data_IF_131109876759
#
_entry.id   IF_131109876759
#
_cell.length_a   1.000
_cell.length_b   1.000
_cell.length_c   1.000
_cell.angle_alpha   90.00
_cell.angle_beta   90.00
_cell.angle_gamma   90.00
#
_symmetry.space_group_name_H-M   'P 1'
#
loop_
_entity.id
_entity.type
_entity.pdbx_description
1 polymer ?
#
# COMPACT_ATOMS: atom_id res chain seq x y z
N UNK A 1 19.73 -21.54 -18.87
CA UNK A 1 18.86 -22.09 -17.51
C UNK A 1 17.82 -21.03 -17.04
N UNK A 2 16.66 -21.24 -17.66
CA UNK A 2 15.96 -19.96 -18.10
C UNK A 2 14.50 -20.35 -17.92
N UNK A 3 14.06 -20.46 -16.54
CA UNK A 3 12.98 -20.42 -15.60
C UNK A 3 12.81 -19.72 -14.65
N UNK A 4 12.57 -18.87 -14.63
CA UNK A 4 11.90 -17.61 -13.75
C UNK A 4 11.58 -16.08 -14.10
N UNK A 5 11.88 -15.90 -14.90
CA UNK A 5 11.38 -14.48 -15.75
C UNK A 5 9.88 -14.68 -16.11
N UNK A 6 9.33 -15.81 -16.61
CA UNK A 6 7.67 -15.36 -16.92
C UNK A 6 6.64 -15.45 -16.06
N UNK A 7 6.63 -15.79 -14.78
CA UNK A 7 6.50 -15.70 -13.33
C UNK A 7 5.78 -14.37 -12.99
N UNK A 8 7.08 -13.28 -13.19
CA UNK A 8 7.21 -11.89 -12.58
C UNK A 8 6.07 -10.81 -13.23
N UNK A 9 6.38 -11.53 -14.67
CA UNK A 9 5.78 -10.59 -15.54
C UNK A 9 4.46 -10.91 -15.47
N UNK A 10 3.67 -12.02 -15.54
CA UNK A 10 2.30 -12.40 -15.11
C UNK A 10 1.64 -11.18 -14.42
N UNK A 11 2.52 -11.15 -12.96
CA UNK A 11 2.01 -10.21 -11.92
C UNK A 11 1.59 -8.91 -12.04
N UNK A 12 2.71 -8.55 -12.93
CA UNK A 12 1.97 -6.80 -13.61
C UNK A 12 1.03 -6.78 -14.66
N UNK A 13 0.94 -8.16 -15.24
CA UNK A 13 -0.25 -7.79 -16.30
C UNK A 13 -1.46 -7.56 -15.63
N UNK A 14 -1.64 -8.67 -14.77
CA UNK A 14 -3.11 -9.05 -14.12
C UNK A 14 -3.63 -7.61 -13.40
N UNK A 15 -2.38 -6.64 -12.69
CA UNK A 15 -2.53 -5.03 -12.26
C UNK A 15 -3.48 -4.20 -13.27
N UNK A 16 -3.37 -4.63 -14.62
CA UNK A 16 -3.52 -3.45 -15.63
C UNK A 16 -5.20 -4.22 -16.38
N UNK A 17 -5.30 -5.63 -15.48
CA UNK A 17 -6.73 -5.29 -16.46
C UNK A 17 -8.08 -6.20 -15.42
N UNK A 18 -7.29 -5.65 -14.10
CA UNK A 18 -8.86 -5.60 -12.61
C UNK A 18 -9.57 -5.02 -12.62
N UNK A 19 -10.81 -5.04 -13.56
CA UNK A 19 -11.72 -3.82 -14.00
C UNK A 19 -12.40 -3.90 -12.14
N UNK A 20 -12.52 -4.80 -11.56
CA UNK A 20 -13.65 -4.81 -10.63
C UNK A 20 -13.71 -6.30 -9.93
N UNK A 21 -12.71 -7.04 -9.24
CA UNK A 21 -12.72 -8.18 -8.43
C UNK A 21 -11.46 -7.84 -7.33
N UNK A 22 -10.67 -7.01 -7.30
CA UNK A 22 -9.13 -7.21 -6.09
C UNK A 22 -9.07 -5.92 -5.05
N UNK A 23 -10.77 -5.66 -4.38
CA UNK A 23 -10.33 -4.35 -3.30
C UNK A 23 -10.26 -5.01 -1.79
N UNK A 24 -9.92 -6.91 -2.13
CA UNK A 24 -9.29 -7.08 -0.96
C UNK A 24 -7.48 -7.36 -0.93
N UNK A 25 -6.72 -6.88 -1.69
CA UNK A 25 -5.93 -6.82 -1.92
C UNK A 25 -5.05 -5.75 -1.52
N UNK A 26 -6.04 -4.45 -2.28
CA UNK A 26 -5.93 -3.20 -1.74
C UNK A 26 -5.73 -3.23 -0.01
N UNK A 27 -7.35 -4.07 0.00
CA UNK A 27 -7.42 -3.93 1.90
C UNK A 27 -6.54 -4.21 2.71
N UNK A 28 -5.40 -5.66 2.48
CA UNK A 28 -4.61 -6.31 2.83
C UNK A 28 -3.45 -5.44 3.14
N UNK A 29 -3.49 -4.57 2.18
CA UNK A 29 -1.86 -3.27 2.81
C UNK A 29 -2.55 -2.08 3.18
N UNK A 30 -3.50 -2.17 3.57
CA UNK A 30 -4.48 -1.01 4.75
C UNK A 30 -3.48 -1.15 5.85
N UNK A 31 -3.03 0.25 6.48
CA UNK A 31 -2.94 -0.49 7.99
C UNK A 31 -4.21 -0.60 8.48
N UNK A 32 -3.91 -1.04 9.81
CA UNK A 32 -5.25 -1.35 10.81
C UNK A 32 -5.75 -0.45 11.51
N UNK A 33 -4.72 0.32 11.80
CA UNK A 33 -5.12 1.81 12.79
C UNK A 33 -5.80 3.26 12.39
N UNK A 34 -4.98 3.67 10.77
CA UNK A 34 -5.16 4.75 10.24
C UNK A 34 -6.11 4.40 9.06
N UNK A 35 -6.30 3.15 8.85
CA UNK A 35 -7.23 2.67 7.68
C UNK A 35 -6.60 3.69 6.05
N UNK A 36 -5.79 3.72 5.95
CA UNK A 36 -4.80 4.30 5.03
C UNK A 36 -3.90 3.01 4.39
N UNK A 37 -3.25 3.12 2.94
CA UNK A 37 -2.62 2.58 2.32
C UNK A 37 -1.04 2.59 3.11
N UNK A 38 -0.80 1.33 2.99
CA UNK A 38 0.81 1.37 3.78
C UNK A 38 1.87 2.03 2.75
N UNK A 39 2.98 2.71 2.90
CA UNK A 39 3.97 2.87 1.55
C UNK A 39 5.03 3.19 2.76
N UNK A 40 6.47 3.30 2.10
CA UNK A 40 7.60 3.35 2.83
C UNK A 40 7.60 2.90 3.65
N UNK A 41 8.21 3.17 5.08
CA UNK A 41 8.60 1.61 5.91
C UNK A 41 7.43 1.30 6.25
N UNK A 42 7.38 -0.08 6.28
CA UNK A 42 6.55 -1.09 6.90
C UNK A 42 6.33 -1.90 8.07
N UNK A 43 6.13 -1.61 9.16
CA UNK A 43 6.58 -2.67 10.46
C UNK A 43 5.99 -3.17 10.99
N UNK A 44 6.78 -4.50 11.21
CA UNK A 44 5.76 -5.79 11.68
C UNK A 44 6.05 -6.15 13.37
N UNK A 45 4.64 -6.39 14.07
CA UNK A 45 4.91 -7.34 15.17
C UNK A 45 5.68 -8.76 14.47
N UNK A 46 5.57 -9.42 16.27
CA UNK A 46 6.45 -10.72 16.65
C UNK A 46 5.26 -12.04 15.84
N UNK A 47 4.37 -11.54 15.81
CA UNK A 47 3.72 -12.45 15.08
C UNK A 47 3.40 -12.52 13.14
N UNK A 48 3.81 -11.06 12.83
CA UNK A 48 3.41 -10.80 11.62
C UNK A 48 2.75 -9.85 10.94
N UNK A 49 1.98 -9.39 11.82
CA UNK A 49 0.99 -7.99 11.50
C UNK A 49 1.59 -6.79 11.22
N UNK A 50 1.54 -6.50 10.20
CA UNK A 50 1.92 -5.22 9.64
C UNK A 50 1.09 -3.78 9.71
N UNK A 51 2.01 -2.46 10.11
CA UNK A 51 1.90 -1.47 10.44
C UNK A 51 2.55 -0.43 9.50
N UNK A 52 1.95 0.87 9.61
CA UNK A 52 2.76 1.78 8.77
C UNK A 52 3.36 2.52 9.86
N UNK A 53 4.48 2.96 9.07
CA UNK A 53 5.44 4.01 10.01
C UNK A 53 5.14 4.97 10.88
N UNK A 54 4.17 5.49 9.95
CA UNK A 54 3.34 6.83 11.11
C UNK A 54 2.60 6.03 12.35
N UNK A 55 1.65 4.86 12.02
CA UNK A 55 1.38 4.36 13.10
C UNK A 55 2.27 3.64 14.39
N UNK A 56 2.92 2.98 13.81
CA UNK A 56 4.22 1.99 14.42
C UNK A 56 4.74 3.62 15.58
N UNK A 57 5.05 4.58 15.26
CA UNK A 57 5.83 5.11 16.14
C UNK A 57 4.95 5.85 17.08
N UNK A 58 3.93 5.36 17.22
CA UNK A 58 2.81 5.61 18.32
C UNK A 58 2.45 4.77 19.03
N UNK A 59 2.74 3.24 19.04
CA UNK A 59 2.53 2.09 19.24
C UNK A 59 3.12 1.30 20.32
N UNK A 60 2.89 0.96 21.39
CA UNK A 60 4.11 -0.26 22.49
C UNK A 60 3.71 -1.59 21.50
N UNK A 61 2.61 -1.83 21.27
CA UNK A 61 2.09 -2.97 20.87
C UNK A 61 1.02 -3.40 19.72
N UNK A 62 0.93 -4.36 19.03
CA UNK A 62 0.16 -4.56 18.06
C UNK A 62 -1.36 -4.50 18.15
N UNK A 63 -2.07 -3.42 17.87
CA UNK A 63 -3.40 -3.49 18.00
C UNK A 63 -4.36 -5.23 17.72
N UNK A 64 -4.07 -5.89 16.76
CA UNK A 64 -4.56 -6.91 16.66
C UNK A 64 -4.27 -7.84 17.25
N UNK A 65 -3.22 -7.96 17.88
CA UNK A 65 -2.64 -9.30 18.60
C UNK A 65 -2.24 -9.18 20.40
N UNK A 66 -1.92 -7.88 20.27
CA UNK A 66 -1.34 -7.43 21.33
C UNK A 66 0.22 -7.31 21.59
N UNK A 67 0.92 -8.26 20.83
CA UNK A 67 2.24 -8.83 20.70
C UNK A 67 3.00 -7.45 20.91
N UNK A 68 4.29 -6.87 21.18
CA UNK A 68 4.94 -5.59 20.86
C UNK A 68 5.81 -5.69 19.57
N UNK A 69 5.21 -4.19 19.33
CA UNK A 69 5.62 -4.11 18.29
C UNK A 69 7.50 -3.98 17.94
N UNK A 70 7.47 -4.39 16.63
CA UNK A 70 9.13 -4.21 16.82
C UNK A 70 9.75 -3.40 15.56
N UNK A 71 10.82 -3.17 15.61
CA UNK A 71 11.25 -2.24 14.81
C UNK A 71 11.77 -3.31 13.63
N UNK A 72 11.57 -4.57 13.57
CA UNK A 72 11.24 -5.07 12.18
C UNK A 72 10.60 -4.85 10.93
N UNK A 73 10.91 -4.30 9.85
CA UNK A 73 10.48 -3.93 8.86
C UNK A 73 9.80 -5.11 7.75
N UNK A 74 8.39 -4.95 7.20
CA UNK A 74 8.35 -6.11 5.74
C UNK A 74 9.10 -5.56 4.16
N UNK A 75 10.09 -5.50 4.09
CA UNK A 75 10.36 -5.14 2.51
C UNK A 75 9.49 -6.06 1.49
N UNK A 76 8.96 -7.08 1.74
CA UNK A 76 7.58 -7.79 0.59
C UNK A 76 6.65 -6.55 0.65
N UNK A 77 6.47 -6.36 1.79
CA UNK A 77 5.34 -5.59 1.67
C UNK A 77 5.21 -3.51 0.96
N UNK A 78 6.39 -3.15 1.59
CA UNK A 78 7.00 -2.12 1.09
C UNK A 78 7.42 -2.00 -0.60
N UNK A 79 7.95 -2.94 -1.28
CA UNK A 79 7.99 -3.40 -2.61
C UNK A 79 6.72 -3.51 -3.25
N UNK A 80 5.54 -4.13 -2.87
CA UNK A 80 4.33 -4.22 -3.72
C UNK A 80 4.09 -2.61 -3.32
N UNK A 81 3.92 -1.76 -2.10
CA UNK A 81 3.25 -0.55 -1.98
C UNK A 81 4.10 0.59 -2.90
N UNK A 82 4.96 0.08 -3.84
CA UNK A 82 6.50 0.92 -4.72
C UNK A 82 5.61 0.43 -6.16
N UNK A 83 5.18 -0.79 -6.49
CA UNK A 83 5.16 -1.77 -7.63
C UNK A 83 3.64 -0.83 -7.92
N UNK A 84 2.85 -0.95 -7.12
CA UNK A 84 1.48 -0.76 -7.46
C UNK A 84 1.40 0.66 -7.88
N UNK A 85 0.45 1.01 -8.61
CA UNK A 85 0.02 1.70 -9.72
C UNK A 85 -1.80 2.43 -9.40
N UNK A 86 -1.98 3.75 -8.55
CA UNK A 86 -2.99 4.04 -8.14
C UNK A 86 -3.80 4.84 -9.00
N UNK A 87 -5.13 5.18 -9.68
CA UNK A 87 -5.63 6.24 -10.00
C UNK A 87 -5.56 7.10 -8.96
N UNK A 88 -5.75 8.57 -8.92
CA UNK A 88 -6.39 9.57 -7.56
C UNK A 88 -7.78 9.02 -7.69
N UNK A 89 -7.77 9.55 -6.27
CA UNK A 89 -9.41 9.58 -6.11
C UNK A 89 -10.44 10.21 -6.51
N UNK A 90 -10.06 11.91 -6.84
CA UNK A 90 -10.43 12.19 -7.63
C UNK A 90 -10.85 12.03 -9.11
N UNK A 91 -10.34 10.78 -9.50
CA UNK A 91 -10.45 10.67 -11.37
C UNK A 91 -11.84 11.14 -11.80
N UNK A 92 -13.07 10.77 -10.86
CA UNK A 92 -14.32 10.79 -11.47
C UNK A 92 -14.51 12.40 -11.63
N UNK A 93 -13.94 13.62 -10.93
CA UNK A 93 -13.56 14.59 -10.95
C UNK A 93 -12.43 15.38 -12.40
N UNK A 94 -11.94 14.59 -12.67
CA UNK A 94 -11.08 14.74 -13.85
C UNK A 94 -9.73 14.57 -13.49
N UNK A 95 -9.73 14.32 -12.44
CA UNK A 95 -7.85 13.73 -12.31
C UNK A 95 -7.59 12.60 -13.24
N UNK A 96 -6.18 13.06 -13.94
CA UNK A 96 -5.46 12.06 -14.73
C UNK A 96 -4.46 11.36 -13.63
N UNK A 97 -3.89 11.75 -12.77
CA UNK A 97 -2.73 11.78 -11.91
C UNK A 97 -2.84 9.77 -11.87
N UNK A 98 -1.92 9.24 -11.82
CA UNK A 98 -1.59 8.06 -11.64
C UNK A 98 0.00 7.67 -11.05
N UNK A 99 -0.32 6.70 -10.03
CA UNK A 99 1.06 6.75 -9.10
C UNK A 99 1.34 5.72 -7.75
N UNK A 100 1.82 5.74 -7.29
CA UNK A 100 2.53 4.89 -6.43
C UNK A 100 1.35 5.32 -5.11
N UNK A 101 1.39 4.26 -4.33
CA UNK A 101 0.71 4.87 -2.95
C UNK A 101 1.29 5.79 -1.92
N UNK A 102 2.72 6.47 -2.21
CA UNK A 102 3.55 7.17 -1.67
C UNK A 102 2.82 8.66 -2.54
N UNK A 103 3.18 8.41 -3.99
CA UNK A 103 3.23 9.28 -4.72
C UNK A 103 1.89 9.89 -4.57
N UNK A 104 0.68 9.09 -4.52
CA UNK A 104 -0.82 9.33 -4.60
C UNK A 104 -1.16 10.21 -3.43
N UNK A 105 -0.79 9.30 -2.48
CA UNK A 105 -0.42 10.33 -1.04
C UNK A 105 -0.33 11.95 -1.07
N UNK A 106 1.26 11.81 -1.55
CA UNK A 106 1.65 13.43 -1.99
C UNK A 106 0.60 14.29 -2.76
N UNK A 107 0.01 13.75 -3.82
CA UNK A 107 -0.17 14.26 -4.66
C UNK A 107 -1.65 14.44 -4.23
N UNK A 108 -2.93 13.86 -3.32
CA UNK A 108 -3.67 14.65 -3.02
C UNK A 108 -4.05 15.70 -2.49
N UNK A 109 -2.81 15.93 -1.37
CA UNK A 109 -2.56 17.19 -0.83
C UNK A 109 -2.38 18.36 -1.60
N UNK A 110 -2.35 18.09 -2.25
CA UNK A 110 -2.08 18.97 -3.75
C UNK A 110 -3.03 19.08 -5.19
N UNK A 111 -3.51 18.26 -5.20
CA UNK A 111 -5.04 17.79 -6.27
C UNK A 111 -5.55 19.02 -6.50
N UNK A 112 -5.48 19.86 -7.81
CA UNK A 112 -6.34 20.85 -8.74
C UNK A 112 -7.95 20.33 -8.44
N UNK A 113 -7.97 19.10 -8.87
CA UNK A 113 -9.42 18.41 -8.96
C UNK A 113 -9.91 18.36 -7.56
N UNK A 114 -9.09 18.08 -6.32
CA UNK A 114 -9.98 18.44 -5.13
C UNK A 114 -10.69 19.61 -4.73
N UNK A 115 -10.49 20.67 -5.18
CA UNK A 115 -10.85 21.94 -4.85
C UNK A 115 -12.15 22.57 -5.82
N UNK A 116 -12.27 21.84 -6.42
CA UNK A 116 -13.18 21.85 -7.93
C UNK A 116 -14.95 21.31 -6.88
#
# INVERSE_FOLDING_TARGET
MTLDSEIVCYIVKIMGEMKDRDQTFVKNLECPVCQCLMSGSIFSCRVGHAICEDCSDRLKACPLCAEPLTNMRCFALEGIAESLRLLCINKEKGCEFVGNVDQCKNHEKTCAAAKR
#
